data_IF_590407255690
#
_entry.id   IF_590407255690
#
_cell.length_a   1.000
_cell.length_b   1.000
_cell.length_c   1.000
_cell.angle_alpha   90.00
_cell.angle_beta   90.00
_cell.angle_gamma   90.00
#
_symmetry.space_group_name_H-M   'P 1'
#
loop_
_entity.id
_entity.type
_entity.pdbx_description
1 polymer ?
#
# COMPACT_ATOMS: atom_id res chain seq x y z
N UNK A 1 -0.60 17.21 -0.14
CA UNK A 1 -0.39 17.26 -1.67
C UNK A 1 0.99 16.04 -1.57
N UNK A 2 0.79 14.78 -1.46
CA UNK A 2 2.08 13.84 -1.80
C UNK A 2 2.67 14.60 -2.97
N UNK A 3 4.08 14.81 -2.69
CA UNK A 3 4.61 15.09 -4.17
C UNK A 3 4.87 13.52 -5.08
N UNK A 4 4.52 13.48 -6.59
CA UNK A 4 5.18 12.64 -7.16
C UNK A 4 7.17 12.75 -6.63
N UNK A 5 7.75 12.12 -6.10
CA UNK A 5 9.14 11.88 -6.21
C UNK A 5 9.40 11.58 -7.37
N UNK A 6 9.38 12.41 -8.24
CA UNK A 6 10.56 12.37 -9.42
C UNK A 6 11.03 11.30 -10.16
N UNK A 7 10.91 10.91 -10.73
CA UNK A 7 12.12 9.44 -11.18
C UNK A 7 13.51 9.87 -11.11
N UNK A 8 13.86 11.25 -11.70
CA UNK A 8 15.55 11.76 -11.68
C UNK A 8 15.92 12.14 -10.04
N UNK A 9 14.86 12.49 -9.10
CA UNK A 9 14.83 12.40 -7.56
C UNK A 9 15.47 10.84 -7.37
N UNK A 10 14.49 9.52 -7.75
CA UNK A 10 14.59 8.38 -7.03
C UNK A 10 16.40 7.94 -7.57
N UNK A 11 16.76 8.11 -8.53
CA UNK A 11 18.10 7.50 -9.04
C UNK A 11 19.25 8.25 -8.24
N UNK A 12 18.87 9.89 -8.40
CA UNK A 12 19.55 10.69 -7.09
C UNK A 12 20.00 9.84 -6.01
N UNK A 13 18.81 9.79 -5.06
CA UNK A 13 18.78 8.91 -3.87
C UNK A 13 19.01 7.63 -3.90
N UNK A 14 19.02 6.66 -4.79
CA UNK A 14 19.23 5.37 -4.93
C UNK A 14 20.81 5.51 -5.07
N UNK A 15 21.22 6.42 -5.68
CA UNK A 15 23.33 6.68 -5.67
C UNK A 15 23.86 6.90 -4.58
N UNK A 16 23.03 8.18 -3.78
CA UNK A 16 23.78 9.06 -2.48
C UNK A 16 23.36 8.22 -1.37
N UNK A 17 22.25 7.87 -1.06
CA UNK A 17 21.54 7.64 0.50
C UNK A 17 20.82 6.38 -0.25
N UNK A 18 21.09 5.08 -0.74
CA UNK A 18 21.06 3.88 -0.91
C UNK A 18 19.86 3.21 -0.08
N UNK A 19 21.16 2.76 1.31
CA UNK A 19 20.26 2.19 2.38
C UNK A 19 19.20 2.33 2.76
N UNK A 20 18.88 3.72 3.40
CA UNK A 20 17.84 4.93 3.93
C UNK A 20 17.03 5.08 3.15
N UNK A 21 17.27 5.01 1.38
CA UNK A 21 16.00 5.18 0.21
C UNK A 21 15.47 4.01 0.17
N UNK A 22 15.92 2.53 0.16
CA UNK A 22 15.43 1.43 0.44
C UNK A 22 14.67 0.91 1.39
N UNK A 23 15.04 1.13 2.52
CA UNK A 23 14.42 1.02 3.60
C UNK A 23 13.22 1.64 3.93
N UNK A 24 13.31 2.96 3.46
CA UNK A 24 11.85 4.03 3.10
C UNK A 24 11.06 3.25 2.25
N UNK A 25 11.40 2.99 1.14
CA UNK A 25 10.86 2.33 0.16
C UNK A 25 10.00 1.06 0.39
N UNK A 26 10.59 -0.04 1.44
CA UNK A 26 10.20 -1.03 1.81
C UNK A 26 9.62 -0.81 3.30
N UNK A 27 9.21 -0.40 3.98
CA UNK A 27 8.77 -0.03 5.33
C UNK A 27 6.87 0.61 4.43
N UNK A 28 7.52 1.83 3.40
CA UNK A 28 5.97 2.08 2.88
C UNK A 28 5.29 1.16 2.11
N UNK A 29 5.77 0.40 1.51
CA UNK A 29 5.38 -0.45 0.24
C UNK A 29 4.85 -2.07 1.07
N UNK A 30 5.52 -2.23 2.71
CA UNK A 30 5.40 -3.44 3.31
C UNK A 30 4.14 -4.14 3.23
N UNK A 31 3.07 -3.08 4.23
CA UNK A 31 2.00 -3.02 4.48
C UNK A 31 0.83 -3.64 3.58
N UNK A 32 1.28 -2.61 2.18
CA UNK A 32 0.29 -2.68 1.39
C UNK A 32 0.60 -3.73 0.54
N UNK A 33 1.77 -4.49 0.44
CA UNK A 33 2.37 -5.76 -0.58
C UNK A 33 1.66 -7.43 0.57
N UNK A 34 1.79 -7.32 1.84
CA UNK A 34 1.44 -8.04 2.92
C UNK A 34 -0.18 -7.79 3.06
N UNK A 35 -0.83 -7.02 3.24
CA UNK A 35 -2.42 -7.29 2.76
C UNK A 35 -2.55 -7.77 1.49
N UNK A 36 -2.28 -7.16 0.51
CA UNK A 36 -2.59 -7.96 -0.99
C UNK A 36 -1.96 -9.70 -0.97
N UNK A 37 -1.18 -10.12 -0.35
CA UNK A 37 -0.43 -11.23 -0.31
C UNK A 37 -1.13 -12.50 0.27
N UNK A 38 -1.99 -11.97 1.59
CA UNK A 38 -2.60 -12.62 2.68
C UNK A 38 -3.94 -12.90 1.89
N UNK A 39 -4.31 -11.91 1.01
CA UNK A 39 -5.69 -11.58 0.69
C UNK A 39 -5.80 -12.69 -0.46
N UNK A 40 -4.40 -12.76 -0.98
CA UNK A 40 -4.43 -14.14 -2.25
C UNK A 40 -3.65 -15.73 -1.51
N UNK A 41 -3.80 -15.82 -0.83
CA UNK A 41 -3.59 -17.15 -0.24
C UNK A 41 -2.07 -17.39 -0.13
N UNK A 42 -1.34 -15.86 0.16
CA UNK A 42 -0.08 -16.05 0.98
C UNK A 42 0.34 -16.19 2.22
N UNK A 43 1.19 -15.89 2.79
CA UNK A 43 2.05 -15.82 4.08
C UNK A 43 3.17 -14.66 4.30
N UNK A 44 3.11 -14.31 5.60
CA UNK A 44 3.91 -13.03 6.01
C UNK A 44 5.49 -13.29 5.48
N UNK A 45 6.00 -14.11 5.25
CA UNK A 45 7.21 -14.44 4.59
C UNK A 45 7.09 -14.27 2.94
N UNK A 46 6.39 -14.91 2.57
CA UNK A 46 5.74 -14.94 1.27
C UNK A 46 5.71 -13.34 0.91
N UNK A 47 5.26 -12.38 1.62
CA UNK A 47 5.40 -11.17 0.92
C UNK A 47 6.44 -10.36 1.85
N UNK A 48 6.77 -10.79 2.67
CA UNK A 48 8.65 -10.60 2.30
C UNK A 48 9.66 -10.57 1.19
N UNK A 49 9.47 -11.88 0.82
CA UNK A 49 10.13 -12.45 -0.32
C UNK A 49 9.49 -11.61 -1.65
N UNK A 50 8.40 -11.56 -1.82
CA UNK A 50 7.77 -10.76 -2.86
C UNK A 50 8.22 -9.55 -3.27
N UNK A 51 8.33 -8.43 -1.85
CA UNK A 51 8.42 -7.39 -1.65
C UNK A 51 9.66 -7.28 -1.94
N UNK A 52 11.23 -7.70 -1.95
CA UNK A 52 12.35 -7.93 -1.39
C UNK A 52 12.90 -8.37 -3.07
N UNK A 53 12.18 -9.11 -3.83
CA UNK A 53 12.46 -9.14 -5.10
C UNK A 53 11.82 -7.95 -6.23
N UNK A 54 10.81 -7.72 -5.88
CA UNK A 54 10.20 -6.06 -6.50
C UNK A 54 10.68 -5.15 -6.08
N UNK A 55 11.48 -4.67 -5.06
CA UNK A 55 12.74 -3.90 -4.83
C UNK A 55 13.84 -3.21 -5.87
N UNK A 56 14.59 -4.94 -5.74
CA UNK A 56 15.44 -5.62 -6.74
C UNK A 56 15.62 -5.17 -8.15
N UNK A 57 13.91 -5.59 -8.59
CA UNK A 57 13.72 -5.09 -9.67
C UNK A 57 13.24 -3.54 -10.00
N UNK A 58 12.87 -3.25 -8.88
CA UNK A 58 13.08 -1.50 -9.16
C UNK A 58 14.41 -0.67 -9.25
N UNK A 59 15.25 -1.40 -8.37
CA UNK A 59 16.77 -0.71 -8.43
C UNK A 59 17.24 -0.70 -9.44
N UNK A 60 17.26 -2.11 -10.38
CA UNK A 60 17.59 -2.35 -11.42
C UNK A 60 17.41 -1.58 -12.44
N UNK A 61 16.23 -1.58 -12.69
CA UNK A 61 15.44 -0.44 -13.68
C UNK A 61 15.75 1.55 -13.26
N UNK A 62 15.66 1.79 -12.76
CA UNK A 62 16.20 2.69 -12.27
C UNK A 62 17.48 3.41 -12.34
N UNK A 63 18.20 2.55 -12.21
CA UNK A 63 20.26 2.31 -12.33
C UNK A 63 20.40 2.53 -13.81
N UNK A 64 19.47 1.65 -14.68
CA UNK A 64 19.71 1.50 -16.04
C UNK A 64 18.56 2.44 -16.48
N UNK A 65 18.46 3.72 -16.15
CA UNK A 65 17.92 4.72 -16.96
C UNK A 65 16.34 4.21 -17.33
N UNK A 66 15.89 3.05 -17.35
CA UNK A 66 14.90 2.36 -18.07
C UNK A 66 13.64 2.74 -17.65
N UNK A 67 13.31 3.34 -16.63
CA UNK A 67 12.07 3.95 -15.77
C UNK A 67 11.43 5.05 -16.13
N UNK A 68 10.91 5.56 -16.63
CA UNK A 68 10.01 6.33 -16.45
C UNK A 68 8.86 6.52 -15.64
N UNK A 69 8.96 7.09 -14.55
CA UNK A 69 8.20 6.77 -13.42
C UNK A 69 6.51 7.78 -13.61
N UNK A 70 5.89 7.79 -14.14
CA UNK A 70 4.21 8.50 -14.35
C UNK A 70 3.13 8.35 -12.87
N UNK A 71 3.54 7.38 -12.08
CA UNK A 71 2.81 7.43 -10.76
C UNK A 71 3.81 7.18 -9.78
N UNK A 72 3.19 7.02 -8.58
CA UNK A 72 4.27 7.14 -7.10
C UNK A 72 4.79 5.45 -6.96
N UNK A 73 6.06 6.09 -6.75
CA UNK A 73 6.81 4.74 -6.89
C UNK A 73 6.29 3.63 -6.26
N UNK A 74 5.85 3.70 -5.43
CA UNK A 74 4.85 2.68 -4.09
C UNK A 74 3.69 2.01 -5.09
N UNK A 75 3.23 2.51 -5.80
CA UNK A 75 2.04 2.41 -6.78
C UNK A 75 3.16 1.14 -7.74
N UNK A 76 4.10 1.75 -8.37
CA UNK A 76 4.52 0.75 -9.26
C UNK A 76 5.28 -0.43 -8.79
N UNK A 77 5.87 -0.60 -7.46
CA UNK A 77 6.12 -1.07 -6.50
C UNK A 77 4.70 -2.47 -6.22
N UNK A 78 4.04 -2.04 -5.81
CA UNK A 78 2.62 -3.11 -5.71
C UNK A 78 2.59 -3.44 -7.14
N UNK A 79 2.57 -2.61 -8.63
CA UNK A 79 2.17 -3.18 -9.74
C UNK A 79 3.17 -5.07 -9.91
N UNK A 80 4.48 -4.18 -9.90
CA UNK A 80 5.69 -5.41 -9.45
C UNK A 80 5.32 -6.64 -8.73
N UNK A 81 5.19 -6.51 -7.64
CA UNK A 81 4.10 -7.30 -6.53
C UNK A 81 3.19 -8.17 -6.75
N UNK A 82 2.44 -7.75 -7.30
CA UNK A 82 1.12 -8.27 -7.96
C UNK A 82 1.52 -9.34 -9.23
N UNK A 83 2.44 -9.12 -9.98
CA UNK A 83 2.97 -9.80 -11.32
C UNK A 83 3.82 -10.81 -10.96
N UNK A 84 4.88 -10.52 -9.77
CA UNK A 84 4.94 -11.81 -9.09
C UNK A 84 4.15 -12.46 -8.35
N UNK A 85 3.50 -12.27 -7.85
CA UNK A 85 2.48 -12.72 -6.99
C UNK A 85 1.87 -13.96 -7.59
N UNK A 86 1.15 -13.62 -8.72
CA UNK A 86 0.61 -13.99 -9.77
C UNK A 86 1.44 -15.35 -10.41
N UNK A 87 2.69 -15.15 -10.53
CA UNK A 87 3.67 -16.27 -11.30
C UNK A 87 3.82 -17.41 -10.35
N UNK A 88 3.83 -16.79 -8.71
CA UNK A 88 4.07 -17.52 -7.98
C UNK A 88 2.79 -18.66 -7.84
N UNK A 89 1.78 -17.86 -7.61
CA UNK A 89 0.30 -19.05 -7.38
C UNK A 89 0.25 -19.88 -8.63
N UNK A 90 0.52 -19.40 -9.88
CA UNK A 90 0.32 -20.22 -11.04
C UNK A 90 1.45 -21.48 -10.69
N UNK A 91 2.70 -20.70 -10.24
CA UNK A 91 3.50 -22.14 -10.22
C UNK A 91 3.34 -23.08 -8.79
N UNK A 92 2.56 -22.54 -8.23
CA UNK A 92 2.07 -23.43 -6.59
C UNK A 92 0.78 -24.26 -7.43
N UNK A 93 0.40 -23.87 -7.87
CA UNK A 93 -0.77 -24.26 -8.74
C UNK A 93 -0.65 -25.58 -9.57
N UNK A 94 0.27 -25.42 -10.46
CA UNK A 94 0.93 -26.55 -11.12
C UNK A 94 1.91 -27.70 -10.44
N UNK A 95 2.03 -27.43 -8.95
CA UNK A 95 2.48 -28.30 -7.93
C UNK A 95 1.90 -29.22 -7.51
N UNK A 96 0.61 -28.80 -7.53
CA UNK A 96 -0.42 -29.75 -6.49
C UNK A 96 -0.96 -30.98 -7.27
N UNK A 97 -0.27 -31.95 -6.48
CA UNK A 97 -1.65 -33.19 -6.73
C UNK A 97 -3.01 -32.99 -5.68
N UNK A 98 -4.05 -33.09 -6.55
CA UNK A 98 -5.91 -33.46 -5.35
C UNK A 98 -5.13 -33.88 -4.20
N UNK A 99 -5.38 -33.70 -3.12
CA UNK A 99 -6.08 -33.44 -1.96
C UNK A 99 -5.78 -32.41 -0.65
N UNK A 100 -6.57 -32.81 0.11
CA UNK A 100 -6.54 -32.32 1.43
C UNK A 100 -6.72 -31.30 2.04
N UNK A 101 -7.77 -30.88 2.39
CA UNK A 101 -8.48 -29.88 3.83
C UNK A 101 -7.53 -28.67 4.09
N UNK A 102 -8.56 -28.09 3.98
CA UNK A 102 -8.13 -26.30 5.06
C UNK A 102 -8.43 -26.46 6.61
N UNK A 103 -7.90 -26.88 7.35
CA UNK A 103 -7.97 -26.26 8.71
C UNK A 103 -6.53 -25.80 8.88
N UNK A 104 -6.41 -24.71 9.50
CA UNK A 104 -6.45 -24.55 11.11
C UNK A 104 -6.02 -22.69 10.96
N UNK A 105 -7.02 -22.08 12.07
CA UNK A 105 -6.69 -20.80 12.44
C UNK A 105 -5.79 -20.50 13.05
N UNK A 106 -4.60 -19.73 12.43
CA UNK A 106 -3.62 -19.39 13.23
C UNK A 106 -3.76 -17.55 12.76
N UNK A 107 -4.22 -16.80 13.88
CA UNK A 107 -4.34 -15.51 14.07
C UNK A 107 -3.06 -15.68 14.46
N UNK A 108 -2.32 -15.25 13.90
CA UNK A 108 -1.00 -14.69 14.53
C UNK A 108 -0.70 -13.33 14.77
N UNK A 109 -0.48 -12.88 16.04
CA UNK A 109 -0.55 -11.44 16.41
C UNK A 109 0.43 -10.76 16.18
N UNK A 110 0.45 -9.83 15.17
CA UNK A 110 0.80 -8.71 14.64
C UNK A 110 1.93 -8.54 16.12
N UNK A 111 3.15 -7.97 16.48
CA UNK A 111 4.37 -7.64 17.11
C UNK A 111 4.26 -5.99 16.52
N UNK A 112 3.49 -5.12 16.81
CA UNK A 112 4.40 -3.74 16.49
C UNK A 112 5.52 -3.52 16.98
N UNK A 113 6.24 -3.28 15.90
CA UNK A 113 7.38 -2.67 16.14
C UNK A 113 7.36 -1.18 16.70
N UNK A 114 8.05 -0.21 16.56
CA UNK A 114 7.63 1.01 17.04
C UNK A 114 7.24 1.96 15.92
N UNK A 115 5.95 2.48 15.94
CA UNK A 115 5.28 3.29 14.93
C UNK A 115 6.36 4.55 15.04
N UNK A 116 6.86 5.62 14.29
CA UNK A 116 7.44 6.60 13.72
C UNK A 116 6.29 7.08 13.77
N UNK A 117 6.27 8.40 14.58
CA UNK A 117 4.76 9.16 14.74
C UNK A 117 4.19 9.74 13.16
N UNK A 118 3.62 8.66 12.80
CA UNK A 118 1.95 8.83 11.79
C UNK A 118 0.73 9.05 12.90
N UNK A 119 0.80 9.95 14.20
CA UNK A 119 0.04 10.09 15.33
C UNK A 119 -0.46 11.66 14.59
N UNK A 120 -0.49 12.10 13.69
CA UNK A 120 -1.42 13.41 13.40
C UNK A 120 -1.93 13.02 12.38
N UNK A 121 -2.17 11.79 11.47
CA UNK A 121 -3.15 11.56 10.51
C UNK A 121 -4.27 10.50 10.65
N UNK A 122 -3.53 9.33 11.65
CA UNK A 122 -4.54 8.26 12.20
C UNK A 122 -5.65 8.86 12.94
N UNK A 123 -5.60 9.68 13.92
CA UNK A 123 -6.04 9.91 14.62
C UNK A 123 -7.77 10.76 14.13
N UNK A 124 -7.18 11.72 12.76
CA UNK A 124 -8.40 12.29 12.18
C UNK A 124 -9.39 11.35 11.21
N UNK A 125 -8.33 10.15 11.18
CA UNK A 125 -9.07 9.29 9.95
C UNK A 125 -10.18 8.60 11.03
N UNK A 126 -9.65 8.31 12.13
CA UNK A 126 -10.37 7.64 12.73
C UNK A 126 -11.31 8.18 13.33
N UNK A 127 -12.04 9.92 13.53
CA UNK A 127 -12.60 10.74 13.39
C UNK A 127 -13.67 10.35 12.59
N UNK A 128 -13.09 10.56 11.26
CA UNK A 128 -14.03 10.09 10.25
C UNK A 128 -15.41 8.76 10.46
N UNK A 129 -15.06 7.85 11.44
CA UNK A 129 -15.82 7.23 11.32
C UNK A 129 -15.75 5.84 10.01
N UNK A 130 -15.82 4.78 10.84
CA UNK A 130 -15.23 3.57 9.98
C UNK A 130 -15.28 3.24 8.77
N UNK A 131 -16.55 3.79 8.21
CA UNK A 131 -16.98 3.40 6.48
C UNK A 131 -16.05 4.16 5.92
N UNK A 132 -15.67 5.52 6.48
CA UNK A 132 -14.32 6.56 5.96
C UNK A 132 -12.97 6.32 5.73
N UNK A 133 -12.99 5.97 7.01
CA UNK A 133 -11.83 5.11 7.01
C UNK A 133 -11.44 3.71 6.00
N UNK A 134 -12.35 3.26 6.10
CA UNK A 134 -12.06 1.61 5.56
C UNK A 134 -11.96 2.06 4.18
N UNK A 135 -12.90 3.47 3.76
CA UNK A 135 -12.46 3.31 2.05
C UNK A 135 -11.48 4.91 2.10
N UNK A 136 -10.72 4.89 2.28
CA UNK A 136 -9.68 6.11 2.58
C UNK A 136 -8.51 5.42 2.61
N UNK A 137 -8.17 3.98 3.38
CA UNK A 137 -7.26 3.00 3.83
C UNK A 137 -7.26 2.29 2.07
N UNK A 138 -8.38 1.88 2.16
CA UNK A 138 -7.99 0.69 0.75
C UNK A 138 -8.00 1.74 -0.09
N UNK A 139 -8.28 2.74 -0.80
CA UNK A 139 -7.89 3.45 -1.87
C UNK A 139 -6.81 4.05 -1.19
N UNK A 140 -5.77 4.42 -0.87
CA UNK A 140 -4.89 5.37 -0.70
C UNK A 140 -3.78 4.52 -0.32
N UNK A 141 -4.07 3.60 0.95
CA UNK A 141 -3.01 2.47 1.20
C UNK A 141 -2.91 1.05 0.95
N UNK A 142 -3.80 0.65 0.44
CA UNK A 142 -3.79 -0.84 -0.16
C UNK A 142 -4.11 -0.89 -1.38
N UNK A 143 -4.14 0.42 -2.30
CA UNK A 143 -4.57 0.40 -3.68
C UNK A 143 -5.42 -0.10 -4.44
N UNK A 144 -6.03 -0.74 -3.59
CA UNK A 144 -7.53 -1.38 -4.17
C UNK A 144 -8.26 -0.19 -5.16
N UNK A 145 -8.93 -1.03 -6.45
CA UNK A 145 -9.76 -0.35 -7.30
C UNK A 145 -10.98 -0.21 -6.90
N UNK A 146 -11.99 1.00 -7.44
CA UNK A 146 -12.97 1.36 -6.79
C UNK A 146 -14.12 -0.20 -7.03
N UNK A 147 -13.85 -0.37 -7.87
CA UNK A 147 -15.02 -1.44 -8.37
C UNK A 147 -14.71 -2.34 -6.81
N UNK A 148 -13.74 -3.14 -6.35
CA UNK A 148 -13.41 -3.73 -5.61
C UNK A 148 -13.71 -3.14 -3.59
N UNK A 149 -13.98 -1.92 -3.50
CA UNK A 149 -14.27 -1.02 -2.68
C UNK A 149 -15.83 -1.10 -2.41
N UNK A 150 -16.55 -0.75 -3.98
CA UNK A 150 -18.04 -0.33 -4.01
C UNK A 150 -18.47 -1.62 -3.41
N UNK A 151 -17.88 -3.01 -4.21
CA UNK A 151 -18.25 -4.85 -3.63
C UNK A 151 -18.34 -4.52 -1.83
N UNK A 152 -16.80 -4.57 -1.73
CA UNK A 152 -16.67 -4.83 0.04
C UNK A 152 -17.83 -3.87 1.26
N UNK A 153 -18.13 -2.40 0.01
CA UNK A 153 -19.05 -1.63 1.13
C UNK A 153 -20.47 -1.47 0.43
N UNK A 154 -20.70 -3.03 -0.46
CA UNK A 154 -22.23 -3.36 -1.05
C UNK A 154 -22.86 -1.77 -1.51
N UNK A 155 -21.71 -0.37 -2.07
CA UNK A 155 -22.50 -0.05 -2.75
C UNK A 155 -23.09 -0.37 -4.70
N UNK A 156 -24.36 0.23 -4.65
CA UNK A 156 -25.08 -0.39 -6.01
C UNK A 156 -24.20 0.33 -7.31
N UNK A 157 -23.43 1.41 -7.36
CA UNK A 157 -22.55 1.61 -8.13
C UNK A 157 -21.14 1.95 -7.69
N UNK A 158 -20.01 1.74 -8.84
CA UNK A 158 -18.66 1.99 -8.66
C UNK A 158 -18.52 3.66 -8.25
N UNK A 159 -19.73 4.24 -9.04
CA UNK A 159 -19.88 6.02 -8.76
C UNK A 159 -20.00 6.64 -7.36
N UNK A 160 -21.16 5.88 -6.91
CA UNK A 160 -21.45 5.84 -5.39
C UNK A 160 -20.12 6.04 -4.73
N UNK A 161 -19.48 4.49 -4.73
CA UNK A 161 -18.90 4.36 -4.14
C UNK A 161 -16.81 5.48 -4.48
N UNK A 162 -17.17 5.97 -5.23
CA UNK A 162 -16.46 7.13 -5.64
C UNK A 162 -16.50 8.65 -5.06
N UNK A 163 -18.12 8.78 -5.56
CA UNK A 163 -18.56 10.33 -4.52
C UNK A 163 -18.18 10.13 -3.13
N UNK A 164 -18.87 9.32 -2.45
CA UNK A 164 -18.37 8.85 -0.95
C UNK A 164 -16.49 9.04 -0.68
N UNK A 165 -15.81 8.56 -1.87
CA UNK A 165 -14.31 8.39 -1.17
C UNK A 165 -13.95 10.32 -0.72
N UNK A 166 -14.77 10.56 -1.97
CA UNK A 166 -14.71 12.04 -2.19
C UNK A 166 -15.12 12.94 -1.12
N UNK A 167 -16.17 12.63 -1.25
CA UNK A 167 -17.05 12.60 0.61
C UNK A 167 -16.15 12.81 1.66
N UNK A 168 -15.76 11.54 2.14
CA UNK A 168 -14.69 11.04 3.36
C UNK A 168 -13.48 12.33 2.78
N UNK A 169 -12.77 12.14 1.98
CA UNK A 169 -11.45 12.92 1.63
C UNK A 169 -11.77 14.35 1.92
N UNK A 170 -12.75 14.67 1.78
CA UNK A 170 -13.30 16.74 2.19
C UNK A 170 -13.34 16.79 3.62
N UNK A 171 -14.07 15.62 3.95
CA UNK A 171 -14.23 16.03 5.70
C UNK A 171 -12.97 15.67 6.34
N UNK A 172 -11.72 14.75 5.78
CA UNK A 172 -10.42 14.66 5.88
C UNK A 172 -9.70 16.19 6.20
N UNK A 173 -9.93 16.71 4.56
CA UNK A 173 -9.64 18.04 4.63
C UNK A 173 -9.73 18.79 5.17
N UNK A 174 -11.18 19.16 5.48
CA UNK A 174 -11.98 20.06 6.82
C UNK A 174 -11.00 19.67 8.55
N UNK A 175 -11.45 18.58 8.62
CA UNK A 175 -10.50 18.17 10.29
C UNK A 175 -9.30 18.82 10.21
N UNK A 176 -8.42 18.56 9.13
CA UNK A 176 -6.75 19.26 8.90
C UNK A 176 -6.81 20.82 9.25
N UNK A 177 -8.05 21.07 8.67
CA UNK A 177 -8.11 22.61 8.06
C UNK A 177 -7.83 23.73 9.36
N UNK A 178 -8.37 23.15 10.22
CA UNK A 178 -8.82 23.83 11.85
C UNK A 178 -7.73 23.67 12.48
N UNK A 179 -6.57 23.01 11.86
CA UNK A 179 -5.00 23.06 12.46
C UNK A 179 -4.47 24.33 11.34
N UNK A 180 -4.83 24.92 10.78
CA UNK A 180 -3.93 26.21 9.64
C UNK A 180 -3.68 27.58 10.65
N UNK A 181 -4.66 27.48 11.63
CA UNK A 181 -4.73 28.66 12.53
C UNK A 181 -3.91 28.97 13.80
N UNK A 182 -3.68 27.93 14.22
CA UNK A 182 -2.64 27.07 16.17
C UNK A 182 -1.07 27.30 15.82
N UNK A 183 -0.60 26.63 14.64
CA UNK A 183 0.69 25.67 14.62
C UNK A 183 1.94 26.00 14.16
N UNK A 184 1.70 27.18 13.35
CA UNK A 184 2.80 27.83 12.37
C UNK A 184 3.53 28.99 13.45
N UNK A 185 3.06 28.99 14.95
CA UNK A 185 3.35 30.02 15.57
C UNK A 185 4.28 29.29 16.74
N UNK A 186 5.64 28.44 16.57
CA UNK A 186 6.74 28.84 17.44
C UNK A 186 7.66 27.78 16.46
#
# INVERSE_FOLDING_TARGET
MLSPVAATDLRHNLTFNREQTLEKLYARAYPMVLHYVKQNQGTADDAKDILQEAIILLFEKVMHGRLELTVAVTTYIMGICKNLWRKELEKRSRKQPWNVDIEDNLWEEITAEPETPVLSLTNYVEQLGEKCKTILLSFYYFGQRMEQIAEKHAYSSIRSATVQKFKCLERLRKSLASLSIGHFKN
#
